data_IF_414198445233
#
_entry.id   IF_414198445233
#
_cell.length_a   1.000
_cell.length_b   1.000
_cell.length_c   1.000
_cell.angle_alpha   90.00
_cell.angle_beta   90.00
_cell.angle_gamma   90.00
#
_symmetry.space_group_name_H-M   'P 1'
#
loop_
_entity.id
_entity.type
_entity.pdbx_description
1 polymer ?
#
# COMPACT_ATOMS: atom_id res chain seq x y z
N UNK A 1 9.56 -9.97 -12.63
CA UNK A 1 9.99 -10.70 -11.43
C UNK A 1 10.10 -12.04 -12.26
N UNK A 2 11.16 -13.04 -11.75
CA UNK A 2 11.61 -14.53 -12.50
C UNK A 2 10.27 -15.05 -11.54
N UNK A 3 9.97 -16.25 -12.24
CA UNK A 3 8.86 -17.36 -11.66
C UNK A 3 9.34 -17.97 -10.40
N UNK A 4 10.58 -18.14 -9.95
CA UNK A 4 10.86 -18.50 -8.73
C UNK A 4 10.55 -17.65 -7.51
N UNK A 5 10.80 -16.52 -7.93
CA UNK A 5 10.80 -15.14 -7.07
C UNK A 5 9.33 -15.50 -6.93
N UNK A 6 7.94 -15.33 -7.44
CA UNK A 6 6.96 -15.32 -7.34
C UNK A 6 6.50 -16.37 -6.23
N UNK A 7 6.97 -17.70 -6.75
CA UNK A 7 7.02 -18.53 -5.79
C UNK A 7 7.43 -18.62 -4.48
N UNK A 8 8.50 -18.15 -4.44
CA UNK A 8 9.16 -17.82 -2.83
C UNK A 8 8.37 -17.10 -2.20
N UNK A 9 7.94 -15.58 -2.59
CA UNK A 9 7.00 -14.83 -2.06
C UNK A 9 5.46 -15.58 -1.51
N UNK A 10 4.82 -16.08 -2.50
CA UNK A 10 3.38 -16.59 -2.46
C UNK A 10 3.64 -17.75 -1.04
N UNK A 11 4.89 -17.99 -1.27
CA UNK A 11 4.69 -19.37 -0.08
C UNK A 11 5.04 -18.60 1.38
N UNK A 12 6.06 -17.26 1.34
CA UNK A 12 6.43 -17.26 2.46
C UNK A 12 5.12 -16.47 3.04
N UNK A 13 4.23 -15.67 2.20
CA UNK A 13 2.37 -14.91 2.73
C UNK A 13 1.52 -16.19 2.99
N UNK A 14 2.14 -17.41 2.39
CA UNK A 14 1.43 -18.36 2.87
C UNK A 14 1.43 -19.12 4.33
N UNK A 15 2.69 -18.89 4.66
CA UNK A 15 3.72 -19.05 6.45
C UNK A 15 2.89 -18.26 6.81
N UNK A 16 3.06 -16.72 6.89
CA UNK A 16 1.90 -15.86 7.41
C UNK A 16 0.96 -15.82 7.90
N UNK A 17 0.28 -15.84 6.80
CA UNK A 17 -1.10 -16.35 6.96
C UNK A 17 -1.66 -17.30 8.18
N UNK A 18 -0.62 -18.56 7.83
CA UNK A 18 -0.86 -19.57 8.69
C UNK A 18 -0.29 -19.48 9.99
N UNK A 19 0.58 -18.48 10.03
CA UNK A 19 0.95 -17.91 11.82
C UNK A 19 -0.10 -17.11 12.45
N UNK A 20 -0.71 -16.52 11.38
CA UNK A 20 -1.81 -15.49 12.04
C UNK A 20 -3.27 -16.25 12.11
N UNK A 21 -3.30 -17.15 11.92
CA UNK A 21 -4.97 -18.04 12.04
C UNK A 21 -5.63 -17.54 10.58
N UNK A 22 -5.00 -17.31 9.59
CA UNK A 22 -5.84 -16.59 8.36
C UNK A 22 -6.74 -15.53 8.67
N UNK A 23 -6.20 -14.60 10.17
CA UNK A 23 -6.19 -12.99 10.52
C UNK A 23 -5.73 -12.48 10.16
N UNK A 24 -6.08 -11.61 9.31
CA UNK A 24 -5.51 -10.34 8.30
C UNK A 24 -5.40 -9.40 9.31
N UNK A 25 -6.20 -9.57 10.24
CA UNK A 25 -6.16 -7.85 11.38
C UNK A 25 -4.45 -8.11 11.93
N UNK A 26 -4.23 -9.49 12.06
CA UNK A 26 -3.31 -10.11 12.97
C UNK A 26 -2.05 -9.78 12.22
N UNK A 27 -1.94 -9.19 11.07
CA UNK A 27 -1.12 -8.96 10.40
C UNK A 27 -0.63 -7.70 10.09
N UNK A 28 0.66 -7.18 10.37
CA UNK A 28 0.73 -5.89 10.89
C UNK A 28 2.23 -5.64 9.73
N UNK A 29 2.02 -3.94 9.62
CA UNK A 29 3.22 -3.94 8.74
C UNK A 29 4.88 -3.31 9.98
N UNK A 30 5.16 -4.14 9.67
CA UNK A 30 7.19 -3.77 10.39
C UNK A 30 7.96 -2.75 10.54
N UNK A 31 7.73 -2.72 8.79
CA UNK A 31 8.60 -1.67 8.49
C UNK A 31 8.14 -1.47 7.13
N UNK A 32 8.71 -0.18 6.34
CA UNK A 32 8.53 -0.27 4.84
C UNK A 32 9.30 0.43 4.01
N UNK A 33 10.01 0.44 2.92
CA UNK A 33 11.04 0.99 2.23
C UNK A 33 10.30 1.41 0.88
N UNK A 34 10.41 2.62 0.41
CA UNK A 34 10.03 3.36 -0.59
C UNK A 34 11.60 3.29 -1.67
N UNK A 35 11.62 2.69 -2.70
CA UNK A 35 12.46 3.38 -3.90
C UNK A 35 11.89 3.24 -5.29
N UNK A 36 12.89 3.72 -6.33
CA UNK A 36 12.04 4.28 -7.67
C UNK A 36 11.04 3.32 -8.12
N UNK A 37 11.80 1.82 -7.93
CA UNK A 37 10.62 0.98 -8.39
C UNK A 37 9.60 0.17 -7.50
N UNK A 38 10.12 -0.17 -6.43
CA UNK A 38 8.96 -0.92 -5.76
C UNK A 38 8.72 -0.18 -4.62
N UNK A 39 7.65 -0.34 -3.78
CA UNK A 39 7.75 -0.22 -2.71
C UNK A 39 7.44 -1.55 -1.92
N UNK A 40 8.62 -1.85 -0.69
CA UNK A 40 9.18 -2.98 -0.09
C UNK A 40 7.93 -2.61 1.12
N UNK A 41 7.54 -3.66 1.80
CA UNK A 41 6.30 -4.06 2.74
C UNK A 41 7.08 -5.41 3.52
N UNK A 42 7.58 -5.00 4.58
CA UNK A 42 7.59 -5.80 6.07
C UNK A 42 7.03 -6.29 6.55
N UNK A 43 6.25 -7.17 6.43
CA UNK A 43 5.04 -7.91 7.05
C UNK A 43 5.31 -8.73 8.04
N UNK A 44 4.62 -8.97 9.42
CA UNK A 44 4.78 -10.12 10.51
C UNK A 44 3.23 -10.00 11.17
N UNK A 45 3.56 -11.38 11.93
CA UNK A 45 2.25 -11.86 12.71
C UNK A 45 2.09 -10.75 14.10
N UNK A 46 1.54 -10.14 14.52
CA UNK A 46 1.57 -9.28 15.75
C UNK A 46 1.84 -9.98 16.87
N UNK A 47 1.14 -11.15 17.02
CA UNK A 47 1.82 -12.14 18.34
C UNK A 47 2.69 -12.89 18.27
N UNK A 48 3.48 -12.75 16.69
CA UNK A 48 4.57 -13.70 16.52
C UNK A 48 5.36 -12.68 16.09
N UNK A 49 6.05 -11.62 16.65
CA UNK A 49 7.02 -10.56 16.12
C UNK A 49 8.15 -11.01 15.61
N UNK A 50 9.04 -10.46 15.04
CA UNK A 50 10.24 -11.28 14.69
C UNK A 50 11.17 -10.36 15.19
N UNK A 51 12.26 -10.37 15.85
CA UNK A 51 13.05 -9.76 16.48
C UNK A 51 14.27 -8.71 15.28
N UNK A 52 14.53 -9.21 14.36
CA UNK A 52 15.16 -8.52 13.58
C UNK A 52 14.40 -8.66 12.14
N UNK A 53 14.23 -7.54 11.46
CA UNK A 53 13.63 -7.19 10.18
C UNK A 53 13.98 -7.83 9.14
N UNK A 54 14.71 -8.65 8.84
CA UNK A 54 15.31 -9.69 7.86
C UNK A 54 14.75 -10.56 8.25
N UNK A 55 14.02 -11.36 9.05
CA UNK A 55 13.33 -12.68 9.01
C UNK A 55 11.24 -11.93 8.73
N UNK A 56 11.55 -10.74 8.68
CA UNK A 56 9.87 -10.41 8.28
C UNK A 56 9.73 -10.45 6.85
N UNK A 57 8.41 -11.14 6.78
CA UNK A 57 8.23 -11.29 5.28
C UNK A 57 8.29 -10.37 4.27
N UNK A 58 9.02 -10.08 3.67
CA UNK A 58 9.11 -9.09 2.45
C UNK A 58 8.24 -9.28 1.10
N UNK A 59 7.64 -7.89 0.99
CA UNK A 59 6.38 -8.15 -0.23
C UNK A 59 6.66 -6.94 -0.83
N UNK A 60 7.52 -7.13 -2.41
CA UNK A 60 7.41 -6.08 -2.99
C UNK A 60 6.64 -5.62 -3.94
N UNK A 61 5.69 -4.46 -3.73
CA UNK A 61 4.69 -4.34 -5.03
C UNK A 61 5.54 -2.93 -5.72
N UNK A 62 5.07 -2.93 -7.11
CA UNK A 62 5.80 -2.34 -8.24
C UNK A 62 5.03 -0.87 -7.66
N UNK A 63 6.23 0.26 -7.96
CA UNK A 63 5.81 1.25 -7.78
C UNK A 63 4.48 2.14 -8.60
N UNK A 64 4.35 1.85 -9.60
CA UNK A 64 3.13 2.10 -10.37
C UNK A 64 1.58 1.58 -9.80
N UNK A 65 1.50 0.13 -9.31
CA UNK A 65 0.81 -0.30 -8.76
C UNK A 65 0.28 0.36 -7.01
N UNK A 66 1.28 0.80 -6.72
CA UNK A 66 1.80 1.68 -5.67
C UNK A 66 0.53 3.40 -5.87
N UNK A 67 1.21 3.62 -6.73
CA UNK A 67 0.60 4.89 -7.33
C UNK A 67 -1.31 4.84 -7.77
N UNK A 68 -1.10 4.10 -7.96
CA UNK A 68 -2.75 3.42 -8.45
C UNK A 68 -3.55 3.40 -7.14
N UNK A 69 -3.25 2.67 -6.42
CA UNK A 69 -4.02 2.52 -4.96
C UNK A 69 -4.15 3.92 -4.74
N UNK A 70 -2.87 4.84 -4.25
CA UNK A 70 -3.52 6.31 -3.81
C UNK A 70 -4.48 6.54 -4.55
N UNK A 71 -3.94 6.73 -5.76
CA UNK A 71 -5.30 7.44 -7.12
C UNK A 71 -6.48 7.05 -6.94
N UNK A 72 -6.74 5.44 -6.72
CA UNK A 72 -8.11 5.03 -6.98
C UNK A 72 -9.04 5.27 -5.19
N UNK A 73 -7.91 5.69 -4.44
CA UNK A 73 -8.73 5.82 -2.96
C UNK A 73 -8.59 7.50 -2.46
N UNK A 74 -8.46 7.92 -3.76
CA UNK A 74 -9.02 9.36 -3.55
C UNK A 74 -7.82 10.09 -3.10
N UNK A 75 -6.95 9.71 -2.23
CA UNK A 75 -5.66 10.21 -0.79
C UNK A 75 -5.01 11.49 -1.55
N UNK A 76 -4.79 11.52 -2.53
CA UNK A 76 -4.12 12.84 -3.38
C UNK A 76 -5.12 14.09 -3.95
N UNK A 77 -6.23 13.97 -3.38
CA UNK A 77 -6.84 14.69 -3.67
C UNK A 77 -7.93 15.18 -2.85
N UNK A 78 -8.98 16.09 -3.11
CA UNK A 78 -10.33 16.38 -2.48
C UNK A 78 -11.39 17.04 -3.31
N UNK A 79 -12.40 16.88 -3.24
CA UNK A 79 -13.72 17.76 -3.55
C UNK A 79 -13.70 19.07 -3.46
N UNK A 80 -13.93 19.84 -4.67
CA UNK A 80 -13.69 21.37 -4.32
C UNK A 80 -14.62 22.18 -5.76
N UNK A 81 -14.77 22.98 -5.58
CA UNK A 81 -15.56 23.48 -6.58
C UNK A 81 -14.48 24.05 -8.24
N UNK A 82 -14.96 24.13 -9.28
CA UNK A 82 -14.10 24.51 -10.18
C UNK A 82 -15.04 25.73 -11.28
N UNK A 83 -14.60 26.64 -11.72
CA UNK A 83 -14.86 27.38 -12.32
C UNK A 83 -15.27 27.64 -13.99
N UNK A 84 -16.47 27.26 -14.51
CA UNK A 84 -15.88 27.56 -16.14
C UNK A 84 -15.71 28.71 -16.71
N UNK A 85 -15.33 28.94 -17.86
CA UNK A 85 -15.29 29.89 -18.71
C UNK A 85 -16.67 30.86 -18.91
N UNK A 86 -17.69 30.16 -18.62
CA UNK A 86 -18.94 30.93 -18.58
C UNK A 86 -19.43 31.34 -17.06
N UNK A 87 -18.83 31.26 -16.05
CA UNK A 87 -19.37 31.73 -14.98
C UNK A 87 -20.12 30.26 -14.46
N UNK A 88 -20.10 29.62 -15.00
CA UNK A 88 -21.25 28.48 -13.81
C UNK A 88 -20.06 27.66 -12.75
N UNK A 89 -20.31 27.35 -11.81
CA UNK A 89 -19.62 26.30 -11.38
C UNK A 89 -20.09 25.06 -11.16
N UNK A 90 -18.88 24.22 -10.94
CA UNK A 90 -19.33 22.33 -10.41
C UNK A 90 -18.75 21.79 -9.80
N UNK A 91 -18.78 20.59 -8.82
CA UNK A 91 -17.71 20.26 -8.21
C UNK A 91 -17.02 19.21 -8.75
N UNK A 92 -16.25 19.32 -8.67
CA UNK A 92 -14.84 17.83 -9.50
C UNK A 92 -13.82 17.92 -8.37
N UNK A 93 -12.81 16.88 -8.58
CA UNK A 93 -12.05 16.80 -8.13
C UNK A 93 -10.75 17.63 -8.32
N UNK A 94 -10.27 18.13 -7.00
CA UNK A 94 -8.89 18.44 -7.37
C UNK A 94 -8.05 18.44 -6.49
N UNK A 95 -6.69 17.50 -7.92
CA UNK A 95 -5.82 17.02 -7.49
C UNK A 95 -5.02 17.62 -6.81
N UNK A 96 -4.01 17.50 -5.56
CA UNK A 96 -3.41 17.90 -4.66
C UNK A 96 -1.86 17.74 -5.61
N UNK A 97 -1.24 16.51 -6.15
CA UNK A 97 0.41 16.38 -6.32
C UNK A 97 -0.14 14.99 -6.99
N UNK A 98 0.73 14.75 -7.90
CA UNK A 98 0.49 13.39 -8.56
C UNK A 98 0.67 12.08 -7.38
N UNK A 99 -0.20 11.32 -7.49
CA UNK A 99 0.21 10.09 -6.38
C UNK A 99 1.47 10.07 -5.33
N UNK A 100 2.69 9.81 -5.69
CA UNK A 100 3.80 9.53 -5.46
C UNK A 100 4.29 10.61 -4.32
N UNK A 101 4.05 11.59 -5.84
CA UNK A 101 4.94 12.71 -4.75
C UNK A 101 4.05 13.51 -3.97
N UNK A 102 2.72 13.23 -3.65
CA UNK A 102 1.81 13.08 -2.49
C UNK A 102 2.31 12.68 -1.42
N UNK A 103 2.53 11.22 -1.70
CA UNK A 103 2.59 10.41 -0.57
C UNK A 103 4.18 11.39 -0.03
N UNK A 104 5.09 11.30 -0.65
CA UNK A 104 6.22 11.69 -0.59
C UNK A 104 6.65 13.08 0.09
N UNK A 105 5.69 14.15 -0.12
CA UNK A 105 5.99 15.12 -0.02
C UNK A 105 5.07 15.86 1.24
N UNK A 106 3.89 15.54 0.63
CA UNK A 106 2.51 16.53 1.03
C UNK A 106 2.04 16.01 2.28
N UNK A 107 2.17 14.23 2.16
CA UNK A 107 1.11 13.12 3.27
C UNK A 107 1.10 13.86 4.74
N UNK A 108 0.62 13.46 5.37
CA UNK A 108 0.98 13.45 6.70
C UNK A 108 1.50 11.82 7.56
N UNK A 109 1.99 12.25 8.38
CA UNK A 109 2.29 10.30 8.74
C UNK A 109 1.40 9.66 8.87
N UNK A 110 0.02 10.41 9.64
CA UNK A 110 -1.41 9.73 9.60
C UNK A 110 -2.11 9.11 8.07
N UNK A 111 -1.69 9.81 7.46
CA UNK A 111 -2.31 9.74 5.99
C UNK A 111 -1.12 8.70 5.04
N UNK A 112 -0.05 8.47 5.58
CA UNK A 112 0.91 7.60 5.03
C UNK A 112 0.40 6.61 5.34
N UNK A 113 0.19 6.02 6.97
CA UNK A 113 -0.24 5.13 7.64
C UNK A 113 -1.43 4.52 6.83
N UNK A 114 -2.26 5.69 6.74
CA UNK A 114 -3.42 4.63 5.63
C UNK A 114 -3.47 4.35 4.50
N UNK A 115 -2.24 5.08 4.19
CA UNK A 115 -2.37 4.59 2.57
C UNK A 115 -1.60 2.75 2.74
N UNK A 116 -0.62 3.19 3.53
CA UNK A 116 0.26 1.50 3.79
C UNK A 116 -0.71 0.27 4.49
N UNK A 117 -1.67 0.73 5.13
CA UNK A 117 -2.18 -0.09 5.47
C UNK A 117 -3.28 -0.92 4.53
N UNK A 118 -3.88 0.51 3.76
CA UNK A 118 -4.68 0.12 1.72
C UNK A 118 -4.01 -0.96 1.40
N UNK A 119 -2.81 -0.69 0.95
CA UNK A 119 -1.86 -1.85 0.66
C UNK A 119 -1.45 -2.94 0.77
N UNK A 120 -0.92 -3.29 2.49
CA UNK A 120 -1.42 -4.17 2.68
C UNK A 120 -2.45 -5.03 2.98
N UNK A 121 -3.70 -4.21 2.72
CA UNK A 121 -4.86 -5.21 2.82
C UNK A 121 -5.17 -5.35 1.16
N UNK A 122 -4.64 -4.55 0.41
CA UNK A 122 -4.63 -5.02 -1.39
C UNK A 122 -4.17 -6.30 -1.56
N UNK A 123 -2.62 -6.28 -1.11
CA UNK A 123 -1.87 -7.41 -1.03
C UNK A 123 -2.10 -8.93 -0.43
N UNK A 124 -2.96 -8.63 0.96
CA UNK A 124 -3.33 -9.80 1.24
C UNK A 124 -4.19 -10.67 0.27
N UNK A 125 -5.33 -9.41 0.35
CA UNK A 125 -6.80 -9.83 -0.41
C UNK A 125 -6.10 -10.59 -1.69
N UNK A 126 -5.23 -10.06 -2.94
CA UNK A 126 -4.50 -10.87 -3.93
C UNK A 126 -4.16 -12.38 -3.75
N UNK A 127 -3.51 -12.22 -1.95
CA UNK A 127 -2.90 -13.47 -2.20
C UNK A 127 -3.52 -14.80 -1.77
N UNK A 128 -4.93 -14.23 -1.36
CA UNK A 128 -5.93 -15.24 -1.16
C UNK A 128 -6.94 -15.60 -1.96
N UNK A 129 -7.08 -15.24 -3.00
CA UNK A 129 -7.88 -15.34 -4.16
C UNK A 129 -7.19 -15.80 -5.46
N UNK A 130 -6.05 -15.92 -5.61
CA UNK A 130 -5.05 -17.04 -6.30
C UNK A 130 -4.74 -18.29 -6.21
#
# INVERSE_FOLDING_TARGET
>A
MSTLTLQKTNISLLSLFCSANFDTNRIVIADHELSENFLTLYLEDNKHQVADLGDAVMYKLPISKFAEIIAANDLNSYEGTKFTQRGCTYTDRIIINEPLKWFIQDALPAEQNVVLNLVKRAVLKSSLTN
#
